data_IF_285770202197
#
_entry.id   IF_285770202197
#
_cell.length_a   1.000
_cell.length_b   1.000
_cell.length_c   1.000
_cell.angle_alpha   90.00
_cell.angle_beta   90.00
_cell.angle_gamma   90.00
#
_symmetry.space_group_name_H-M   'P 1'
#
loop_
_entity.id
_entity.type
_entity.pdbx_description
1 polymer ?
#
# COMPACT_ATOMS: atom_id res chain seq x y z
N UNK A 1 -37.03 40.45 14.30
CA UNK A 1 -36.33 39.37 13.15
C UNK A 1 -34.60 39.73 13.41
N UNK A 2 -34.57 38.74 13.28
CA UNK A 2 -32.97 38.62 13.29
C UNK A 2 -31.89 38.03 11.85
N UNK A 3 -31.53 39.02 11.23
CA UNK A 3 -31.16 38.43 10.25
C UNK A 3 -30.10 37.66 10.40
N UNK A 4 -30.20 35.92 10.10
CA UNK A 4 -28.89 35.00 10.21
C UNK A 4 -28.49 35.35 8.52
N UNK A 5 -27.24 35.88 9.06
CA UNK A 5 -26.02 35.82 7.91
C UNK A 5 -25.83 34.69 7.43
N UNK A 6 -26.08 34.77 5.97
CA UNK A 6 -25.58 33.27 4.93
C UNK A 6 -24.22 32.96 4.85
N UNK A 7 -23.38 33.64 5.89
CA UNK A 7 -21.79 33.35 6.14
C UNK A 7 -21.71 32.23 6.93
N UNK A 8 -22.77 31.63 7.87
CA UNK A 8 -22.46 30.68 9.00
C UNK A 8 -23.20 29.22 8.34
N UNK A 9 -23.70 29.66 6.93
CA UNK A 9 -24.41 28.08 6.19
C UNK A 9 -23.15 27.25 5.82
N UNK A 10 -21.62 27.86 5.66
CA UNK A 10 -21.10 27.33 4.60
C UNK A 10 -19.49 26.90 5.79
N UNK A 11 -19.86 26.80 6.71
CA UNK A 11 -18.67 26.65 8.20
C UNK A 11 -18.82 24.70 8.46
N UNK A 12 -19.52 24.14 7.22
CA UNK A 12 -19.80 22.43 7.89
C UNK A 12 -19.78 21.81 6.25
N UNK A 13 -19.28 22.44 5.33
CA UNK A 13 -18.54 21.40 4.43
C UNK A 13 -17.66 21.03 4.77
N UNK A 14 -18.03 19.84 5.12
CA UNK A 14 -17.02 18.43 5.06
C UNK A 14 -15.82 18.88 3.83
N UNK A 15 -14.50 19.37 4.32
CA UNK A 15 -13.62 19.70 3.36
C UNK A 15 -13.20 18.57 2.49
N UNK A 16 -14.03 18.69 1.41
CA UNK A 16 -13.92 18.17 0.45
C UNK A 16 -12.60 17.48 0.09
N UNK A 17 -12.64 15.90 0.41
CA UNK A 17 -11.20 15.43 -0.03
C UNK A 17 -11.18 15.06 -1.23
N UNK A 18 -10.14 15.04 -1.96
CA UNK A 18 -9.65 14.49 -3.37
C UNK A 18 -8.75 13.07 -3.57
N UNK A 19 -9.77 12.49 -4.35
CA UNK A 19 -9.33 10.68 -4.38
C UNK A 19 -8.36 10.44 -5.24
N UNK A 20 -7.77 9.41 -4.29
CA UNK A 20 -6.31 9.03 -4.41
C UNK A 20 -6.49 7.23 -4.63
N UNK A 21 -6.29 6.51 -5.61
CA UNK A 21 -6.43 5.33 -6.28
C UNK A 21 -5.10 4.91 -5.88
N UNK A 22 -4.81 3.44 -5.26
CA UNK A 22 -3.76 2.92 -5.23
C UNK A 22 -3.98 1.76 -5.82
N UNK A 23 -3.41 1.43 -6.75
CA UNK A 23 -3.29 -0.46 -7.45
C UNK A 23 -2.66 -0.76 -6.73
N UNK A 24 -2.94 -2.15 -6.54
CA UNK A 24 -1.97 -3.20 -6.43
C UNK A 24 -2.64 -4.51 -6.72
N UNK A 25 -1.46 -5.21 -6.34
CA UNK A 25 -1.50 -6.53 -7.64
C UNK A 25 -2.91 -7.32 -7.09
N UNK A 26 -2.62 -7.82 -5.50
CA UNK A 26 -3.68 -8.61 -5.38
C UNK A 26 -5.01 -8.12 -4.20
N UNK A 27 -5.67 -8.97 -3.76
CA UNK A 27 -6.35 -8.85 -2.74
C UNK A 27 -5.87 -9.32 -1.17
N UNK A 28 -4.60 -9.92 -1.51
CA UNK A 28 -3.59 -10.19 0.33
C UNK A 28 -2.90 -8.45 0.35
N UNK A 29 -2.80 -8.19 -0.66
CA UNK A 29 -2.20 -6.24 -0.46
C UNK A 29 -3.33 -5.53 -0.29
N UNK A 30 -4.37 -5.76 -0.98
CA UNK A 30 -5.51 -4.39 -0.39
C UNK A 30 -5.95 -4.87 0.84
N UNK A 31 -6.03 -6.19 1.76
CA UNK A 31 -6.45 -6.35 2.60
C UNK A 31 -5.42 -5.47 3.81
N UNK A 32 -4.18 -6.01 3.52
CA UNK A 32 -3.31 -5.21 4.27
C UNK A 32 -3.62 -3.44 4.37
N UNK A 33 -3.17 -3.06 3.04
CA UNK A 33 -3.20 -1.81 2.88
C UNK A 33 -4.31 -0.97 3.54
N UNK A 34 -5.20 -1.65 3.43
CA UNK A 34 -6.95 -1.15 3.90
C UNK A 34 -6.87 -1.10 5.39
N UNK A 35 -6.30 -2.26 5.73
CA UNK A 35 -6.02 -2.56 7.32
C UNK A 35 -5.38 -1.05 8.11
N UNK A 36 -4.17 -0.77 7.35
CA UNK A 36 -2.55 0.76 7.64
C UNK A 36 -3.25 1.80 7.09
N UNK A 37 -4.25 1.86 6.53
CA UNK A 37 -4.75 3.08 6.06
C UNK A 37 -6.18 3.43 7.64
N UNK A 38 -6.55 2.16 7.82
CA UNK A 38 -7.85 2.25 8.60
C UNK A 38 -7.36 3.12 9.95
N UNK A 39 -5.81 3.25 10.55
CA UNK A 39 -5.50 3.86 11.83
C UNK A 39 -5.03 5.32 11.56
N UNK A 40 -5.38 5.69 9.98
CA UNK A 40 -4.86 7.02 9.96
C UNK A 40 -5.61 8.03 9.20
N UNK A 41 -5.64 9.32 9.82
CA UNK A 41 -6.23 10.30 9.13
C UNK A 41 -5.82 10.95 7.74
N UNK A 42 -6.65 10.63 6.73
CA UNK A 42 -5.50 11.14 5.53
C UNK A 42 -5.91 12.56 4.89
N UNK A 43 -5.67 12.92 4.37
CA UNK A 43 -5.82 14.29 2.98
C UNK A 43 -6.22 13.77 2.31
N UNK A 44 -6.64 12.57 1.61
CA UNK A 44 -7.28 12.06 0.30
C UNK A 44 -8.02 11.13 0.87
N UNK A 45 -9.15 10.96 -0.30
CA UNK A 45 -10.07 9.45 -0.06
C UNK A 45 -9.02 8.43 -0.71
N UNK A 46 -8.95 7.61 0.15
CA UNK A 46 -7.59 6.36 -0.62
C UNK A 46 -8.54 5.55 -0.47
N UNK A 47 -8.65 4.85 -2.05
CA UNK A 47 -8.95 4.19 -2.81
C UNK A 47 -8.43 2.66 -2.80
N UNK A 48 -8.23 1.87 -2.41
CA UNK A 48 -7.52 0.64 -3.02
C UNK A 48 -8.09 0.03 -3.98
N UNK A 49 -7.50 -0.31 -5.14
CA UNK A 49 -7.95 -1.12 -6.43
C UNK A 49 -7.00 -2.00 -6.79
N UNK A 50 -7.47 -3.41 -6.36
CA UNK A 50 -6.93 -4.83 -7.30
C UNK A 50 -6.75 -5.30 -8.41
N UNK A 51 -5.80 -5.38 -8.94
CA UNK A 51 -5.68 -5.27 -10.19
C UNK A 51 -5.76 -7.12 -10.89
N UNK A 52 -5.57 -8.05 -9.92
CA UNK A 52 -5.44 -9.38 -10.28
C UNK A 52 -4.40 -9.92 -11.12
N UNK A 53 -3.10 -9.55 -10.29
CA UNK A 53 -1.78 -9.47 -11.15
C UNK A 53 -1.54 -8.06 -11.34
N UNK A 54 -0.09 -8.38 -11.44
CA UNK A 54 1.21 -6.89 -11.97
C UNK A 54 1.02 -7.03 -13.79
N UNK A 55 0.68 -8.01 -14.34
CA UNK A 55 0.22 -8.02 -15.72
C UNK A 55 -0.87 -7.09 -15.87
N UNK A 56 -1.92 -6.85 -14.95
CA UNK A 56 -2.96 -6.15 -15.13
C UNK A 56 -2.91 -4.72 -14.70
N UNK A 57 -2.42 -4.07 -13.51
CA UNK A 57 -1.55 -2.90 -12.88
C UNK A 57 -1.69 -1.79 -14.20
N UNK A 58 -1.45 -1.84 -15.39
CA UNK A 58 -1.74 -0.84 -16.47
C UNK A 58 -3.08 -0.67 -16.46
N UNK A 59 -3.56 -1.91 -17.25
CA UNK A 59 -5.35 -1.71 -17.26
C UNK A 59 -5.68 -1.02 -16.84
N UNK A 60 -6.14 -1.33 -15.49
CA UNK A 60 -6.52 -0.66 -14.20
C UNK A 60 -6.07 1.21 -14.36
N UNK A 61 -4.72 1.37 -14.46
CA UNK A 61 -4.25 2.49 -14.35
C UNK A 61 -4.68 3.52 -15.57
N UNK A 62 -4.93 2.82 -16.60
CA UNK A 62 -5.52 3.69 -17.85
C UNK A 62 -7.55 3.84 -17.44
N UNK A 63 -7.69 2.76 -17.64
CA UNK A 63 -9.05 2.92 -17.15
C UNK A 63 -9.48 3.99 -15.71
N UNK A 64 -8.61 4.09 -14.97
CA UNK A 64 -8.99 5.15 -13.85
C UNK A 64 -8.18 6.64 -14.49
N UNK A 65 -7.62 6.79 -15.62
CA UNK A 65 -7.04 7.82 -16.18
C UNK A 65 -7.96 8.38 -16.30
N UNK A 66 -8.95 7.67 -17.81
CA UNK A 66 -9.80 7.89 -18.11
C UNK A 66 -11.25 8.05 -17.74
N UNK A 67 -11.58 7.62 -16.63
CA UNK A 67 -12.96 7.82 -15.67
C UNK A 67 -13.03 8.55 -14.98
N UNK A 68 -11.85 9.03 -14.17
CA UNK A 68 -11.17 9.78 -13.10
C UNK A 68 -10.03 10.64 -13.03
N UNK A 69 -10.31 11.63 -14.20
CA UNK A 69 -9.17 12.84 -14.79
C UNK A 69 -8.73 13.33 -14.19
N UNK A 70 -9.20 13.38 -12.87
CA UNK A 70 -8.96 14.41 -11.50
C UNK A 70 -8.39 13.62 -10.15
N UNK A 71 -8.39 12.54 -10.29
CA UNK A 71 -7.86 11.64 -9.36
C UNK A 71 -6.18 11.11 -9.74
N UNK A 72 -6.05 11.12 -8.25
CA UNK A 72 -4.43 11.00 -8.07
C UNK A 72 -4.92 9.50 -8.41
N UNK A 73 -3.74 8.61 -9.21
CA UNK A 73 -3.29 7.27 -9.46
C UNK A 73 -1.90 6.97 -8.98
N UNK A 74 -2.01 6.36 -8.33
CA UNK A 74 -0.48 5.49 -7.64
C UNK A 74 -0.55 3.95 -7.91
N UNK A 75 0.66 3.24 -7.80
CA UNK A 75 0.83 1.69 -7.72
C UNK A 75 1.58 1.68 -7.02
N UNK A 76 1.65 0.18 -6.53
CA UNK A 76 2.28 -0.87 -5.38
C UNK A 76 2.73 -1.91 -5.97
N UNK A 77 3.65 -2.31 -6.04
CA UNK A 77 4.58 -3.72 -6.98
C UNK A 77 4.63 -4.25 -5.38
N UNK A 78 5.16 -6.02 -5.59
CA UNK A 78 6.13 -6.72 -5.54
C UNK A 78 7.18 -6.95 -6.47
N UNK A 79 8.22 -6.75 -5.59
CA UNK A 79 9.75 -6.75 -6.45
C UNK A 79 9.81 -8.64 -6.72
N UNK A 80 9.32 -9.07 -5.41
CA UNK A 80 9.55 -10.72 -5.75
C UNK A 80 11.51 -10.81 -5.49
N UNK A 81 12.14 -9.50 -4.93
CA UNK A 81 13.79 -9.73 -5.06
C UNK A 81 14.56 -9.67 -6.47
N UNK A 82 13.50 -9.92 -7.82
CA UNK A 82 14.29 -9.95 -8.60
C UNK A 82 14.03 -8.68 -9.78
N UNK A 83 12.76 -8.00 -9.20
CA UNK A 83 12.53 -6.60 -10.62
C UNK A 83 12.68 -5.51 -9.70
N UNK A 84 12.95 -4.17 -10.53
CA UNK A 84 13.88 -2.76 -9.84
C UNK A 84 12.63 -1.60 -10.31
N UNK A 85 12.87 -0.48 -10.18
CA UNK A 85 11.67 0.34 -10.37
C UNK A 85 12.06 0.64 -11.67
N UNK A 86 13.31 0.31 -12.70
CA UNK A 86 13.68 0.77 -13.77
C UNK A 86 12.95 -0.49 -14.48
N UNK A 87 13.03 -1.34 -14.27
CA UNK A 87 11.74 -2.61 -15.27
C UNK A 87 10.31 -2.26 -14.55
N UNK A 88 9.41 -2.22 -13.69
CA UNK A 88 8.70 -1.13 -13.16
C UNK A 88 8.20 -0.36 -14.60
N UNK A 89 9.11 1.06 -13.96
CA UNK A 89 8.40 1.98 -14.94
C UNK A 89 8.69 1.59 -17.00
N UNK A 90 10.12 -0.11 -17.23
CA UNK A 90 9.73 0.02 -18.52
C UNK A 90 8.36 -0.86 -18.95
N UNK A 91 8.05 -1.57 -17.63
CA UNK A 91 6.94 -2.50 -18.11
C UNK A 91 5.56 -1.54 -18.52
N UNK A 92 5.48 -0.46 -17.48
CA UNK A 92 4.57 0.69 -17.59
C UNK A 92 4.46 1.46 -19.37
N UNK A 93 5.39 1.76 -19.21
CA UNK A 93 6.08 2.26 -20.37
C UNK A 93 5.55 1.63 -21.84
N UNK A 94 5.93 0.39 -21.79
CA UNK A 94 5.72 -0.66 -22.82
C UNK A 94 3.93 -0.97 -22.86
N UNK A 95 3.07 -0.51 -22.09
CA UNK A 95 1.51 -0.57 -22.01
C UNK A 95 1.30 1.00 -22.17
N UNK A 96 1.60 1.94 -22.37
CA UNK A 96 1.50 3.71 -22.63
C UNK A 96 0.89 4.10 -21.23
N UNK A 97 1.13 3.57 -20.20
CA UNK A 97 1.20 4.22 -19.21
C UNK A 97 2.59 4.76 -18.59
N UNK A 98 2.01 6.20 -18.49
CA UNK A 98 2.97 7.40 -18.29
C UNK A 98 2.74 7.55 -17.00
N UNK A 99 3.53 7.14 -15.70
CA UNK A 99 3.69 7.07 -14.33
C UNK A 99 4.78 8.15 -13.91
N UNK A 100 4.60 9.11 -12.90
CA UNK A 100 6.02 9.71 -12.27
C UNK A 100 6.52 8.78 -10.89
N UNK A 101 7.78 8.70 -11.09
CA UNK A 101 8.37 7.98 -9.97
C UNK A 101 8.18 7.86 -8.96
N UNK A 102 7.52 9.38 -8.37
CA UNK A 102 6.72 9.56 -6.73
C UNK A 102 5.21 9.09 -6.69
N UNK A 103 5.17 7.96 -8.26
CA UNK A 103 3.31 7.68 -7.97
C UNK A 103 3.70 5.64 -8.17
N UNK A 104 4.92 5.65 -8.02
CA UNK A 104 5.45 3.97 -8.07
C UNK A 104 6.06 3.49 -6.71
N UNK A 105 5.43 2.83 -5.97
CA UNK A 105 5.75 2.22 -4.64
C UNK A 105 6.19 0.86 -5.05
N UNK A 106 6.84 0.35 -3.76
CA UNK A 106 7.13 -1.07 -4.15
C UNK A 106 7.22 -1.89 -2.57
N UNK A 107 7.17 -2.69 -2.83
CA UNK A 107 7.93 -3.67 -1.32
C UNK A 107 8.94 -4.82 -1.63
N UNK A 108 10.18 -4.90 -1.66
CA UNK A 108 10.78 -6.07 -1.90
C UNK A 108 11.31 -6.63 -0.80
N UNK A 109 10.76 -8.35 -0.55
CA UNK A 109 10.13 -8.56 -1.83
C UNK A 109 8.68 -8.69 -2.32
N UNK A 110 8.04 -8.69 -1.04
CA UNK A 110 6.38 -9.11 -1.15
C UNK A 110 5.67 -8.65 -0.37
N UNK A 111 4.21 -8.56 0.21
CA UNK A 111 3.71 -7.45 0.71
C UNK A 111 3.92 -8.39 2.29
N UNK A 112 4.03 -9.70 2.32
CA UNK A 112 4.23 -10.54 3.50
C UNK A 112 5.58 -9.75 4.08
N UNK A 113 6.65 -9.27 3.56
CA UNK A 113 7.17 -8.04 4.55
C UNK A 113 6.71 -7.38 5.27
N UNK A 114 5.78 -6.71 4.82
CA UNK A 114 5.03 -5.75 5.33
C UNK A 114 4.17 -6.35 6.70
N UNK A 115 3.89 -6.99 6.33
CA UNK A 115 3.21 -8.15 7.81
C UNK A 115 3.83 -8.20 9.02
N UNK A 116 5.46 -8.70 8.84
CA UNK A 116 6.46 -9.02 9.59
C UNK A 116 6.58 -7.34 10.26
N UNK A 117 6.98 -6.47 9.63
CA UNK A 117 7.49 -5.09 9.78
C UNK A 117 6.41 -4.69 10.86
N UNK A 118 5.19 -5.01 10.64
CA UNK A 118 3.99 -4.98 11.92
C UNK A 118 4.41 -5.08 13.44
N UNK A 119 5.45 -5.83 13.36
CA UNK A 119 6.09 -6.88 14.76
C UNK A 119 7.09 -6.31 14.80
N UNK A 120 8.21 -6.64 13.99
CA UNK A 120 9.50 -6.73 14.43
C UNK A 120 10.25 -6.50 12.38
N UNK A 121 11.57 -5.78 12.65
CA UNK A 121 12.48 -5.56 11.86
C UNK A 121 13.33 -7.23 11.42
N UNK A 122 12.95 -7.57 10.25
CA UNK A 122 13.27 -9.02 10.05
C UNK A 122 14.51 -8.46 8.56
N UNK A 123 15.68 -8.87 8.82
CA UNK A 123 17.10 -8.59 7.78
C UNK A 123 17.10 -9.75 7.05
N UNK A 124 16.46 -11.00 7.64
CA UNK A 124 16.93 -11.87 6.33
C UNK A 124 16.14 -11.65 4.80
N UNK A 125 17.24 -12.42 4.04
CA UNK A 125 17.10 -12.45 2.45
C UNK A 125 15.75 -13.14 2.27
N UNK A 126 14.87 -12.88 2.34
CA UNK A 126 13.63 -14.13 2.15
C UNK A 126 13.11 -13.67 0.47
N UNK A 127 12.85 -14.47 -0.43
CA UNK A 127 12.26 -13.93 -1.99
C UNK A 127 10.99 -14.80 -2.03
N UNK A 128 10.47 -15.42 -1.31
CA UNK A 128 8.90 -15.89 -1.31
C UNK A 128 8.55 -16.19 -0.14
N UNK A 129 7.47 -15.87 -0.46
CA UNK A 129 5.93 -16.27 0.46
C UNK A 129 6.22 -17.35 1.52
N UNK A 130 6.09 -18.48 1.73
CA UNK A 130 6.73 -19.48 2.19
C UNK A 130 7.54 -19.45 3.14
N UNK A 131 8.87 -18.54 2.94
CA UNK A 131 9.61 -18.31 3.44
C UNK A 131 9.47 -17.60 5.06
N UNK A 132 8.53 -16.65 4.87
CA UNK A 132 7.29 -16.42 6.20
C UNK A 132 6.65 -17.06 6.45
N UNK A 133 6.55 -18.00 6.88
CA UNK A 133 6.00 -19.24 7.10
C UNK A 133 6.10 -19.32 8.80
N UNK A 134 7.35 -19.59 8.84
CA UNK A 134 7.89 -19.38 11.08
C UNK A 134 7.55 -18.09 11.37
N UNK A 135 7.64 -16.80 10.26
CA UNK A 135 7.80 -15.73 11.31
C UNK A 135 6.32 -15.38 11.53
N UNK A 136 5.33 -15.44 10.37
CA UNK A 136 3.88 -15.76 10.65
C UNK A 136 3.24 -16.63 11.32
N UNK A 137 3.41 -17.52 11.77
CA UNK A 137 3.67 -18.00 12.50
C UNK A 137 3.51 -17.88 14.49
N UNK A 138 4.95 -17.46 14.75
CA UNK A 138 5.11 -17.11 15.65
C UNK A 138 5.14 -15.50 15.84
N UNK A 139 4.53 -14.82 15.04
CA UNK A 139 4.24 -13.29 15.34
C UNK A 139 2.45 -13.75 15.37
N UNK A 140 1.39 -14.66 14.52
CA UNK A 140 0.11 -14.46 14.32
C UNK A 140 -0.58 -15.69 14.54
N UNK A 141 0.66 -16.46 15.31
CA UNK A 141 -0.11 -18.09 14.93
C UNK A 141 -0.91 -19.09 13.72
N UNK A 142 -0.65 -18.13 12.71
CA UNK A 142 -1.54 -18.61 11.28
C UNK A 142 -0.13 -19.74 11.15
N UNK A 143 -0.47 -20.84 11.19
CA UNK A 143 0.17 -22.72 10.79
C UNK A 143 0.41 -22.49 9.00
N UNK A 144 1.21 -22.90 8.38
CA UNK A 144 0.83 -23.73 7.14
C UNK A 144 0.87 -22.59 6.23
N UNK A 145 1.56 -21.34 6.66
CA UNK A 145 1.11 -19.57 5.88
C UNK A 145 1.80 -20.13 4.01
N UNK A 146 0.61 -19.59 3.16
CA UNK A 146 0.35 -20.54 1.79
C UNK A 146 0.14 -18.70 1.13
N UNK A 147 -0.43 -17.93 2.35
CA UNK A 147 -0.69 -16.11 1.33
C UNK A 147 -2.31 -16.45 0.69
N UNK A 148 -2.78 -17.45 1.69
CA UNK A 148 -3.99 -17.39 0.77
C UNK A 148 -5.58 -16.13 1.38
N UNK A 149 -6.41 -16.13 0.96
CA UNK A 149 -6.67 -15.05 1.72
C UNK A 149 -7.25 -15.06 3.27
N UNK A 150 -8.40 -16.39 3.30
CA UNK A 150 -8.35 -16.45 4.81
C UNK A 150 -7.15 -16.13 5.51
N UNK A 151 -5.94 -16.88 5.55
CA UNK A 151 -4.50 -16.47 6.18
C UNK A 151 -4.25 -15.22 6.49
N UNK A 152 -4.89 -14.17 5.40
CA UNK A 152 -4.40 -12.96 5.14
C UNK A 152 -5.18 -12.48 6.15
N UNK A 153 -6.62 -12.11 6.22
CA UNK A 153 -7.72 -12.18 7.26
C UNK A 153 -7.14 -12.52 8.28
N UNK A 154 -6.81 -13.41 8.72
CA UNK A 154 -6.52 -13.90 10.05
C UNK A 154 -5.22 -13.07 10.53
N UNK A 155 -4.50 -12.77 9.64
CA UNK A 155 -3.09 -11.78 10.07
C UNK A 155 -3.80 -10.36 10.17
N UNK A 156 -4.63 -9.61 9.15
CA UNK A 156 -5.39 -8.05 9.34
C UNK A 156 -5.76 -7.96 10.49
N UNK A 157 -6.36 -9.31 10.84
CA UNK A 157 -7.57 -9.19 12.32
C UNK A 157 -6.95 -8.84 13.41
N UNK A 158 -5.85 -9.53 13.36
CA UNK A 158 -4.92 -8.87 14.69
C UNK A 158 -4.09 -8.05 14.77
N UNK A 159 -4.00 -7.13 13.56
CA UNK A 159 -2.64 -5.88 13.71
C UNK A 159 -4.08 -4.67 14.27
N UNK A 160 -3.12 -4.45 15.68
CA UNK A 160 -3.70 -3.43 16.44
C UNK A 160 -3.21 -1.91 15.76
N UNK A 161 -3.67 -0.79 16.68
CA UNK A 161 -3.37 0.28 16.66
C UNK A 161 -1.33 0.88 17.01
N UNK A 162 -1.32 -0.06 17.86
CA UNK A 162 0.22 0.01 18.43
C UNK A 162 0.81 -0.41 17.06
N UNK A 163 0.70 -2.09 16.39
CA UNK A 163 1.22 -2.35 15.14
C UNK A 163 2.02 -1.46 14.26
N UNK A 164 0.51 -0.55 13.90
CA UNK A 164 0.42 0.41 12.97
C UNK A 164 2.19 1.65 13.39
N UNK A 165 1.95 1.59 14.69
CA UNK A 165 3.09 2.46 14.61
C UNK A 165 4.51 2.01 14.69
N UNK A 166 3.83 0.61 15.49
CA UNK A 166 5.81 -0.13 14.97
C UNK A 166 5.93 0.12 13.65
N UNK A 167 4.81 -0.31 12.58
CA UNK A 167 5.10 -0.64 11.07
C UNK A 167 5.88 0.77 10.41
N UNK A 168 5.10 2.02 11.16
CA UNK A 168 5.78 2.94 10.54
C UNK A 168 7.11 3.36 11.04
N UNK A 169 7.70 3.27 12.37
CA UNK A 169 9.11 2.98 12.90
C UNK A 169 9.77 2.17 11.76
N UNK A 170 9.15 0.91 11.60
CA UNK A 170 10.35 -0.25 11.10
C UNK A 170 10.69 0.16 9.40
N UNK A 171 9.79 0.59 8.88
CA UNK A 171 9.40 0.94 7.59
C UNK A 171 10.07 2.40 7.28
N UNK A 172 10.07 3.12 8.38
CA UNK A 172 11.12 4.51 8.14
C UNK A 172 12.81 4.07 8.34
N UNK A 173 12.82 2.34 8.97
CA UNK A 173 14.32 2.45 9.46
C UNK A 173 15.34 1.35 8.02
N UNK A 174 14.44 0.79 7.14
CA UNK A 174 14.68 0.19 6.15
C UNK A 174 15.27 0.62 5.15
N UNK A 175 15.78 0.31 4.40
CA UNK A 175 16.06 0.90 2.94
C UNK A 175 15.14 1.09 2.00
N UNK A 176 15.03 1.84 1.40
CA UNK A 176 14.30 2.50 0.14
C UNK A 176 15.14 2.13 -0.83
N UNK A 177 15.77 1.60 -1.45
CA UNK A 177 16.59 1.18 -2.27
C UNK A 177 15.98 0.18 -2.98
N UNK A 178 14.87 -0.38 -4.28
CA UNK A 178 14.50 -0.98 -4.91
C UNK A 178 15.85 -2.64 -4.86
N UNK A 179 17.10 -2.19 -5.34
CA UNK A 179 18.34 -3.26 -4.97
C UNK A 179 18.46 -3.96 -3.95
N UNK A 180 18.12 -3.19 -2.63
CA UNK A 180 18.59 -3.59 -1.42
C UNK A 180 17.18 -4.78 -1.18
N UNK A 181 17.59 -6.13 -0.08
CA UNK A 181 16.55 -6.77 0.22
C UNK A 181 16.93 -7.03 1.61
N UNK A 182 15.70 -7.09 2.46
CA UNK A 182 14.95 -6.35 1.85
C UNK A 182 14.59 -4.92 2.09
N UNK A 183 13.59 -4.33 1.40
CA UNK A 183 13.61 -2.90 1.09
C UNK A 183 12.06 -2.34 1.00
N UNK A 184 12.11 -1.17 0.54
CA UNK A 184 10.75 -0.17 0.19
C UNK A 184 10.62 0.92 0.42
N UNK A 185 10.04 1.87 -0.58
CA UNK A 185 9.90 3.17 -0.52
C UNK A 185 8.33 3.61 -0.37
N UNK A 186 7.87 2.40 0.47
CA UNK A 186 6.17 3.02 1.23
C UNK A 186 6.01 4.04 2.16
N UNK A 187 6.71 3.65 2.79
CA UNK A 187 6.69 5.69 3.75
C UNK A 187 6.54 6.60 3.02
N UNK A 188 6.83 6.72 1.59
CA UNK A 188 6.64 7.92 0.93
C UNK A 188 5.44 7.99 0.72
N UNK A 189 4.66 6.73 0.68
CA UNK A 189 3.08 6.86 0.13
C UNK A 189 2.52 7.11 1.27
N UNK A 190 2.67 6.84 2.98
CA UNK A 190 2.20 6.76 3.56
C UNK A 190 2.54 8.65 4.57
N UNK A 191 2.90 9.03 4.02
CA UNK A 191 3.74 10.23 4.86
C UNK A 191 2.71 11.47 3.22
N UNK A 192 2.90 11.04 2.60
CA UNK A 192 2.01 11.41 1.06
C UNK A 192 0.71 11.96 1.79
N UNK A 193 0.09 10.59 2.33
CA UNK A 193 -1.44 10.52 2.37
C UNK A 193 -1.47 11.08 3.74
N UNK A 194 -1.13 10.62 4.69
CA UNK A 194 -1.16 10.98 5.92
C UNK A 194 -1.44 12.53 6.28
N UNK A 195 -2.66 13.21 7.16
CA UNK A 195 -2.71 14.31 7.19
C UNK A 195 -1.43 15.62 8.68
#
# INVERSE_FOLDING_TARGET
MRRSSNQDRFKNLAQLKEDLYLVVEGEADALFVNKIISFMSTKYNVRVRIAHGNGNIPIHVNILKKVYSYSKIVVLYDLDGHFDLVDIKRFLKNKEVDLKDRDIYFVNPCIEYFMILTKEINKEKFTHKKDYKELIFNHYGVRDYAGNIPQVEAIVEQIQYEDYHNFLNNLASISSKDYDLPSSNFIYFIRRIQK
#
